data_IF_936075976115
#
_entry.id   IF_936075976115
#
_cell.length_a   1.000
_cell.length_b   1.000
_cell.length_c   1.000
_cell.angle_alpha   90.00
_cell.angle_beta   90.00
_cell.angle_gamma   90.00
#
_symmetry.space_group_name_H-M   'P 1'
#
loop_
_entity.id
_entity.type
_entity.pdbx_description
1 polymer ?
#
# COMPACT_ATOMS: atom_id res chain seq x y z
N UNK A 1 39.67 30.38 24.40
CA UNK A 1 38.69 30.19 25.42
C UNK A 1 38.21 29.09 24.15
N UNK A 2 37.96 28.14 23.28
CA UNK A 2 37.92 27.21 22.64
C UNK A 2 35.88 27.01 22.28
N UNK A 3 35.67 27.74 21.28
CA UNK A 3 34.79 26.72 20.27
C UNK A 3 33.54 25.51 21.12
N UNK A 4 32.65 25.66 20.78
CA UNK A 4 31.39 24.63 20.77
C UNK A 4 29.66 25.46 20.23
N UNK A 5 29.78 25.31 19.34
CA UNK A 5 28.68 25.44 18.59
C UNK A 5 28.50 24.73 17.19
N UNK A 6 28.19 23.82 17.22
CA UNK A 6 28.45 22.78 16.20
C UNK A 6 27.69 21.10 16.35
N UNK A 7 27.61 20.71 17.42
CA UNK A 7 27.33 19.46 17.60
C UNK A 7 25.36 19.36 17.53
N UNK A 8 24.51 20.19 17.84
CA UNK A 8 23.04 19.83 18.07
C UNK A 8 22.00 20.02 16.98
N UNK A 9 22.78 19.80 15.77
CA UNK A 9 21.75 19.86 14.81
C UNK A 9 21.82 18.64 14.33
N UNK A 10 22.78 17.86 14.14
CA UNK A 10 22.74 16.61 13.27
C UNK A 10 22.38 15.19 13.87
N UNK A 11 22.05 15.01 15.34
CA UNK A 11 21.12 14.17 16.28
C UNK A 11 19.95 13.40 15.95
N UNK A 12 18.80 14.77 15.45
CA UNK A 12 18.13 15.21 15.32
C UNK A 12 17.17 14.48 14.04
N UNK A 13 18.29 14.61 12.78
CA UNK A 13 18.03 14.00 11.10
C UNK A 13 17.99 12.48 11.15
N UNK A 14 19.04 11.63 12.33
CA UNK A 14 19.15 10.82 11.97
C UNK A 14 18.21 9.67 12.66
N UNK A 15 17.02 10.21 14.13
CA UNK A 15 16.50 9.95 14.92
C UNK A 15 15.25 9.79 13.95
N UNK A 16 14.76 10.99 13.38
CA UNK A 16 13.69 11.25 12.10
C UNK A 16 13.84 10.72 11.11
N UNK A 17 15.01 9.97 10.25
CA UNK A 17 14.88 9.07 9.48
C UNK A 17 14.58 7.39 9.72
N UNK A 18 15.17 7.33 10.72
CA UNK A 18 14.78 5.52 11.65
C UNK A 18 13.07 5.75 11.68
N UNK A 19 13.35 7.05 12.63
CA UNK A 19 11.18 6.52 12.60
C UNK A 19 10.35 6.76 11.63
N UNK A 20 10.58 7.71 10.47
CA UNK A 20 10.29 7.51 8.78
C UNK A 20 10.45 6.03 8.14
N UNK A 21 11.86 5.60 8.38
CA UNK A 21 11.43 3.97 7.63
C UNK A 21 10.53 2.64 8.49
N UNK A 22 10.87 3.41 10.07
CA UNK A 22 9.76 2.27 10.71
C UNK A 22 8.41 2.83 10.57
N UNK A 23 8.07 3.89 10.12
CA UNK A 23 6.74 4.14 9.78
C UNK A 23 6.16 3.57 8.01
N UNK A 24 7.10 3.56 7.59
CA UNK A 24 6.95 3.07 6.05
C UNK A 24 7.06 1.34 5.92
N UNK A 25 7.95 1.38 6.88
CA UNK A 25 8.10 -0.57 7.14
C UNK A 25 6.51 -1.05 7.90
N UNK A 26 5.87 -0.27 8.83
CA UNK A 26 5.08 -0.40 9.69
C UNK A 26 3.98 -0.06 8.50
N UNK A 27 3.20 0.42 7.84
CA UNK A 27 2.82 0.49 7.04
C UNK A 27 2.71 -0.24 6.15
N UNK A 28 3.89 -0.66 5.55
CA UNK A 28 3.97 -1.77 4.48
C UNK A 28 3.75 -3.55 5.14
N UNK A 29 4.36 -3.29 6.74
CA UNK A 29 4.24 -5.10 6.99
C UNK A 29 2.44 -4.88 7.41
N UNK A 30 1.94 -3.79 7.71
CA UNK A 30 0.88 -4.11 8.02
C UNK A 30 -0.17 -4.25 6.12
N UNK A 31 0.30 -3.35 5.26
CA UNK A 31 -0.45 -3.73 3.96
C UNK A 31 0.40 -5.25 3.51
N UNK A 32 1.42 -5.48 3.98
CA UNK A 32 1.90 -6.87 3.43
C UNK A 32 1.72 -8.19 4.56
N UNK A 33 1.42 -7.93 5.02
CA UNK A 33 0.92 -8.71 6.33
C UNK A 33 -0.62 -9.19 6.51
N UNK A 34 -1.67 -7.98 6.49
CA UNK A 34 -2.81 -8.38 6.09
C UNK A 34 -3.24 -8.57 4.28
N UNK A 35 -2.50 -7.90 3.16
CA UNK A 35 -2.77 -8.46 2.02
C UNK A 35 -2.33 -10.20 1.73
N UNK A 36 -2.61 -10.85 2.94
CA UNK A 36 -3.48 -11.98 2.56
C UNK A 36 -4.29 -12.05 2.12
N UNK A 37 -4.86 -12.28 1.04
CA UNK A 37 -5.96 -12.07 0.07
C UNK A 37 -7.24 -12.31 1.13
N UNK A 38 -7.42 -12.02 1.72
CA UNK A 38 -9.18 -12.12 2.47
C UNK A 38 -10.15 -12.22 1.46
N UNK A 39 -10.77 -13.17 0.83
CA UNK A 39 -11.19 -13.40 -0.32
C UNK A 39 -10.87 -13.68 -1.42
N UNK A 40 -10.75 -15.02 -1.92
CA UNK A 40 -10.99 -15.16 -3.11
C UNK A 40 -11.91 -14.78 -3.94
N UNK A 41 -12.47 -13.68 -4.38
CA UNK A 41 -13.87 -13.36 -4.86
C UNK A 41 -14.40 -14.28 -5.64
N UNK A 42 -15.32 -14.82 -5.83
CA UNK A 42 -15.65 -15.92 -6.22
C UNK A 42 -16.29 -15.30 -7.90
N UNK A 43 -15.03 -15.83 -9.18
CA UNK A 43 -16.24 -15.86 -10.13
C UNK A 43 -17.19 -15.46 -10.37
N UNK A 44 -18.01 -14.71 -11.58
CA UNK A 44 -19.03 -15.41 -12.01
C UNK A 44 -19.75 -16.09 -12.64
N UNK A 45 -18.65 -17.12 -12.92
CA UNK A 45 -19.63 -18.46 -13.63
C UNK A 45 -19.70 -19.26 -12.03
N UNK A 46 -19.55 -18.82 -10.87
CA UNK A 46 -19.41 -19.92 -10.08
C UNK A 46 -20.90 -19.61 -9.47
N UNK A 47 -21.60 -18.68 -9.43
CA UNK A 47 -23.13 -18.37 -9.37
C UNK A 47 -23.67 -18.98 -10.42
N UNK A 48 -23.52 -19.67 -11.51
CA UNK A 48 -24.20 -20.35 -12.25
C UNK A 48 -23.91 -21.86 -12.01
N UNK A 49 -23.26 -22.90 -11.14
CA UNK A 49 -22.84 -23.86 -10.90
C UNK A 49 -23.99 -24.51 -9.69
N UNK A 50 -24.36 -25.65 -9.98
CA UNK A 50 -25.01 -26.47 -8.61
C UNK A 50 -24.41 -25.99 -7.46
N UNK A 51 -25.26 -25.98 -6.59
CA UNK A 51 -25.37 -25.63 -5.04
C UNK A 51 -23.69 -26.24 -4.73
N UNK A 52 -24.05 -27.68 -4.78
CA UNK A 52 -22.63 -28.94 -4.46
C UNK A 52 -21.43 -28.11 -4.79
N UNK A 53 -21.65 -28.03 -6.09
CA UNK A 53 -20.31 -27.12 -6.65
C UNK A 53 -19.50 -26.06 -6.42
N UNK A 54 -21.00 -25.26 -5.61
CA UNK A 54 -20.72 -23.73 -5.14
C UNK A 54 -20.23 -23.85 -3.58
N UNK A 55 -20.54 -24.91 -2.91
CA UNK A 55 -20.31 -25.34 -1.54
C UNK A 55 -18.81 -25.61 -1.77
N UNK A 56 -18.55 -26.56 -2.41
CA UNK A 56 -17.16 -27.38 -2.40
C UNK A 56 -16.04 -26.24 -2.89
N UNK A 57 -16.32 -25.27 -3.93
CA UNK A 57 -15.67 -23.82 -3.91
C UNK A 57 -15.42 -23.30 -3.32
N UNK A 58 -16.45 -22.89 -2.40
CA UNK A 58 -16.17 -21.86 -1.33
C UNK A 58 -15.32 -22.35 -0.15
N UNK A 59 -15.49 -23.75 0.26
CA UNK A 59 -14.96 -24.53 0.97
C UNK A 59 -13.35 -24.52 0.63
N UNK A 60 -13.14 -24.56 -0.89
CA UNK A 60 -11.86 -24.21 -1.01
C UNK A 60 -10.89 -22.87 -0.65
N UNK A 61 -11.61 -22.31 -1.34
CA UNK A 61 -11.74 -20.57 -0.92
C UNK A 61 -10.85 -20.17 0.02
N UNK A 62 -12.11 -20.37 0.93
CA UNK A 62 -12.28 -19.97 2.53
C UNK A 62 -10.87 -20.72 3.13
N UNK A 63 -10.02 -21.60 2.79
CA UNK A 63 -9.00 -22.32 3.44
C UNK A 63 -7.85 -21.08 3.11
N UNK A 64 -8.06 -20.18 4.45
CA UNK A 64 -6.30 -19.40 4.98
C UNK A 64 -5.03 -20.37 4.99
N UNK A 65 -5.19 -20.91 5.55
CA UNK A 65 -4.14 -21.91 5.87
C UNK A 65 -3.06 -22.37 4.50
N UNK A 66 -3.90 -22.71 3.49
CA UNK A 66 -3.20 -23.33 2.18
C UNK A 66 -2.15 -22.47 1.88
N UNK A 67 -1.27 -22.40 1.19
CA UNK A 67 0.08 -22.00 0.14
C UNK A 67 -0.89 -21.79 -0.86
N UNK A 68 -0.97 -20.71 -1.94
CA UNK A 68 -1.31 -20.30 -2.73
C UNK A 68 -1.27 -21.23 -3.97
N UNK A 69 0.14 -21.58 -4.37
CA UNK A 69 0.38 -22.85 -5.22
C UNK A 69 -0.60 -23.98 -4.75
N UNK A 70 -0.55 -24.56 -3.20
CA UNK A 70 -1.40 -25.78 -3.40
C UNK A 70 -2.68 -25.49 -3.59
N UNK A 71 -3.74 -24.09 -3.37
CA UNK A 71 -4.74 -23.90 -3.47
C UNK A 71 -5.04 -23.49 -4.52
N UNK A 72 -4.39 -23.48 -5.57
CA UNK A 72 -4.20 -22.89 -7.39
C UNK A 72 -4.74 -24.71 -7.64
N UNK A 73 -3.94 -25.57 -7.21
CA UNK A 73 -3.41 -26.91 -7.73
C UNK A 73 -5.16 -27.82 -6.92
N UNK A 74 -5.39 -27.10 -5.65
CA UNK A 74 -7.21 -28.17 -5.75
C UNK A 74 -8.31 -27.17 -6.53
N UNK A 75 -8.14 -25.73 -7.03
CA UNK A 75 -9.01 -25.69 -7.55
C UNK A 75 -9.16 -25.88 -8.95
N UNK A 76 -7.77 -26.02 -9.68
CA UNK A 76 -7.63 -26.50 -10.81
C UNK A 76 -8.43 -28.21 -11.27
N UNK A 77 -8.27 -28.96 -9.65
CA UNK A 77 -8.85 -30.29 -9.76
C UNK A 77 -10.41 -30.37 -9.47
N UNK A 78 -10.37 -29.06 -8.63
CA UNK A 78 -12.17 -29.06 -9.16
C UNK A 78 -12.39 -28.81 -10.31
N UNK A 79 -12.08 -27.82 -10.85
CA UNK A 79 -12.72 -26.87 -12.16
C UNK A 79 -12.63 -28.27 -12.89
N UNK A 80 -11.62 -28.98 -12.88
CA UNK A 80 -11.74 -30.41 -13.78
C UNK A 80 -12.86 -31.34 -13.63
N UNK A 81 -13.09 -31.19 -12.50
CA UNK A 81 -14.27 -32.32 -11.85
C UNK A 81 -15.26 -32.34 -12.68
N UNK A 82 -15.13 -30.75 -12.46
CA UNK A 82 -16.73 -29.75 -12.58
C UNK A 82 -17.06 -29.30 -14.09
N UNK A 83 -15.97 -29.62 -15.19
CA UNK A 83 -16.16 -29.41 -16.69
C UNK A 83 -15.97 -27.97 -16.85
N UNK A 84 -15.63 -27.24 -15.58
CA UNK A 84 -15.06 -25.91 -15.85
C UNK A 84 -13.40 -25.18 -15.71
N UNK A 85 -12.73 -26.02 -16.11
CA UNK A 85 -11.46 -25.48 -16.50
C UNK A 85 -10.99 -24.72 -17.36
N UNK A 86 -11.75 -23.90 -18.19
CA UNK A 86 -10.82 -22.89 -19.01
C UNK A 86 -11.43 -21.43 -18.18
N UNK A 87 -12.83 -21.63 -17.75
CA UNK A 87 -12.94 -20.38 -16.74
C UNK A 87 -12.20 -20.31 -15.90
N UNK A 88 -11.90 -21.51 -14.69
CA UNK A 88 -10.79 -21.29 -13.83
C UNK A 88 -9.63 -20.72 -14.35
N UNK A 89 -9.25 -21.34 -15.47
CA UNK A 89 -7.74 -20.89 -15.89
C UNK A 89 -7.70 -19.11 -16.52
N UNK A 90 -8.63 -18.80 -17.28
CA UNK A 90 -9.00 -17.10 -17.22
C UNK A 90 -9.46 -16.50 -15.98
N UNK A 91 -10.06 -17.41 -15.18
CA UNK A 91 -9.78 -16.53 -13.37
C UNK A 91 -8.40 -16.16 -13.07
N UNK A 92 -7.57 -17.33 -12.98
CA UNK A 92 -6.49 -16.88 -12.37
C UNK A 92 -5.60 -16.34 -13.20
N UNK A 93 -5.55 -15.86 -14.33
CA UNK A 93 -5.11 -15.40 -15.25
C UNK A 93 -5.32 -13.77 -15.02
N UNK A 94 -6.65 -13.45 -14.72
CA UNK A 94 -7.06 -12.15 -14.67
C UNK A 94 -6.21 -11.50 -12.90
N UNK A 95 -6.73 -12.66 -12.18
CA UNK A 95 -6.31 -12.39 -10.81
C UNK A 95 -5.02 -12.13 -10.59
N UNK A 96 -3.69 -13.15 -11.28
CA UNK A 96 -2.50 -12.80 -11.32
C UNK A 96 -2.27 -11.52 -11.99
N UNK A 97 -2.85 -10.83 -13.21
CA UNK A 97 -2.28 -10.01 -14.35
C UNK A 97 -2.63 -8.54 -13.18
N UNK A 98 -3.62 -8.81 -12.06
CA UNK A 98 -4.60 -7.58 -11.39
C UNK A 98 -3.50 -7.71 -10.45
N UNK A 99 -3.07 -8.52 -9.36
CA UNK A 99 -2.35 -8.68 -8.30
C UNK A 99 -0.97 -7.68 -8.93
N UNK A 100 0.05 -8.44 -10.04
CA UNK A 100 1.18 -7.83 -10.46
C UNK A 100 0.73 -6.03 -10.68
N UNK A 101 -0.31 -5.75 -11.68
CA UNK A 101 -0.34 -4.13 -12.00
C UNK A 101 -0.33 -3.55 -10.78
N UNK A 102 -0.72 -4.06 -9.38
CA UNK A 102 -1.06 -3.85 -8.01
C UNK A 102 0.43 -3.48 -7.32
N UNK A 103 1.17 -4.70 -7.22
CA UNK A 103 2.11 -4.58 -6.70
C UNK A 103 3.18 -3.78 -7.23
N UNK A 104 3.43 -3.73 -8.88
CA UNK A 104 3.85 -2.42 -9.72
C UNK A 104 3.64 -0.98 -9.51
N UNK A 105 2.25 -0.50 -8.97
CA UNK A 105 1.49 0.27 -8.77
C UNK A 105 2.47 0.77 -7.48
N UNK A 106 1.99 -0.21 -6.68
CA UNK A 106 2.44 0.40 -5.12
C UNK A 106 3.88 0.21 -5.05
N UNK A 107 4.92 -0.90 -5.83
CA UNK A 107 6.52 0.18 -6.01
C UNK A 107 6.80 1.02 -6.18
N UNK A 108 6.13 1.61 -7.73
CA UNK A 108 6.33 2.97 -8.23
C UNK A 108 5.91 4.11 -7.31
N UNK A 109 4.92 3.95 -6.34
CA UNK A 109 4.55 4.64 -5.66
C UNK A 109 5.70 4.90 -4.28
N UNK A 110 6.12 3.84 -3.67
CA UNK A 110 7.50 3.95 -2.62
C UNK A 110 8.10 4.08 -3.23
N UNK A 111 8.82 4.40 -4.23
CA UNK A 111 9.77 4.86 -4.82
C UNK A 111 9.84 6.11 -5.00
N UNK A 112 8.75 7.18 -5.13
CA UNK A 112 8.75 8.42 -4.72
C UNK A 112 8.44 9.04 -3.77
N UNK A 113 7.93 8.60 -2.58
CA UNK A 113 7.62 9.00 -1.01
C UNK A 113 8.85 9.72 -0.70
N UNK A 114 10.42 8.87 -0.08
CA UNK A 114 11.33 9.53 -0.14
C UNK A 114 11.52 11.15 -0.19
N UNK A 115 11.36 11.29 -1.70
CA UNK A 115 11.57 12.39 -2.25
C UNK A 115 10.49 13.47 -2.43
N UNK A 116 9.18 12.75 -2.46
CA UNK A 116 7.95 13.83 -2.39
C UNK A 116 7.75 14.80 -0.85
N UNK A 117 8.05 13.55 -0.27
CA UNK A 117 7.74 13.42 1.57
C UNK A 117 9.25 15.15 1.75
N UNK A 118 10.05 14.53 1.56
CA UNK A 118 11.16 15.86 1.38
C UNK A 118 10.44 17.32 1.48
N UNK A 119 10.01 16.90 -0.36
CA UNK A 119 9.53 18.73 -0.82
C UNK A 119 7.97 19.24 -0.15
N UNK A 120 7.26 18.09 0.44
CA UNK A 120 5.81 18.29 1.24
C UNK A 120 6.92 18.62 2.65
N UNK A 121 8.07 18.39 3.07
CA UNK A 121 8.69 18.74 4.38
C UNK A 121 8.73 20.00 5.09
N UNK A 122 9.68 20.24 3.21
CA UNK A 122 10.28 22.10 3.12
C UNK A 122 9.03 22.79 2.58
N UNK A 123 7.82 22.83 2.09
CA UNK A 123 6.69 23.34 1.96
C UNK A 123 6.23 24.39 3.42
N UNK A 124 6.03 22.87 3.67
CA UNK A 124 5.35 23.23 5.79
C UNK A 124 6.41 24.16 6.81
N UNK A 125 7.81 23.64 6.45
CA UNK A 125 8.74 23.61 7.48
C UNK A 125 9.64 25.19 6.84
N UNK A 126 9.62 25.68 6.18
CA UNK A 126 9.87 26.86 5.27
C UNK A 126 9.96 27.99 6.25
N UNK A 127 10.34 28.01 7.14
CA UNK A 127 10.51 29.31 8.35
C UNK A 127 10.13 31.24 7.44
N UNK A 128 10.69 31.06 6.99
CA UNK A 128 10.78 32.46 5.79
C UNK A 128 9.92 32.44 4.88
N UNK A 129 9.32 31.52 3.99
CA UNK A 129 8.65 31.96 3.50
C UNK A 129 6.82 32.17 3.79
N UNK A 130 6.41 33.40 3.23
CA UNK A 130 5.38 33.83 3.04
C UNK A 130 4.17 32.92 3.51
N UNK A 131 3.35 32.76 4.27
CA UNK A 131 1.84 31.92 4.29
C UNK A 131 1.29 32.04 2.87
N UNK A 132 0.71 32.84 1.98
CA UNK A 132 0.48 32.95 0.77
C UNK A 132 1.15 31.73 -0.27
N UNK A 133 2.54 32.06 -0.39
CA UNK A 133 3.45 31.50 -1.40
C UNK A 133 3.34 30.03 -0.43
N UNK A 134 3.41 29.66 0.73
CA UNK A 134 2.81 28.31 1.20
C UNK A 134 1.99 27.37 0.24
N UNK A 135 0.92 28.01 0.89
CA UNK A 135 -0.38 27.49 0.33
C UNK A 135 -0.43 26.89 -1.15
N UNK A 136 -0.09 28.04 -1.79
CA UNK A 136 0.07 28.35 -3.27
C UNK A 136 0.79 27.08 -3.90
N UNK A 137 1.97 26.55 -3.02
CA UNK A 137 2.79 25.60 -3.43
C UNK A 137 2.48 24.12 -2.65
N UNK A 138 1.88 24.32 -1.93
CA UNK A 138 1.07 23.25 -1.21
C UNK A 138 -0.18 22.85 -2.35
N UNK A 139 -1.05 23.33 -2.58
CA UNK A 139 -2.42 23.19 -3.45
C UNK A 139 -1.38 23.03 -4.80
N UNK A 140 -0.04 22.71 -5.51
CA UNK A 140 0.09 22.61 -6.51
C UNK A 140 0.41 21.48 -6.55
N UNK A 141 1.30 21.55 -5.11
CA UNK A 141 1.97 19.66 -5.18
C UNK A 141 0.83 18.61 -5.03
N UNK A 142 -0.31 19.33 -4.33
CA UNK A 142 -1.20 17.99 -4.44
C UNK A 142 -1.74 18.22 -5.54
N UNK A 143 -1.89 18.85 -6.16
CA UNK A 143 -2.49 18.47 -7.90
C UNK A 143 -1.79 18.08 -8.29
N UNK A 144 -0.47 18.12 -8.75
CA UNK A 144 0.94 17.29 -9.22
C UNK A 144 1.06 15.74 -8.66
N UNK A 145 1.03 15.76 -7.25
CA UNK A 145 0.74 14.39 -6.58
C UNK A 145 -0.15 13.73 -5.74
N UNK A 146 -1.25 13.77 -5.93
CA UNK A 146 -2.49 13.62 -5.10
C UNK A 146 -2.21 12.39 -4.50
N UNK A 147 -1.93 11.45 -4.90
CA UNK A 147 -1.49 9.97 -4.47
C UNK A 147 -0.73 9.62 -3.52
N UNK A 148 0.62 10.40 -3.71
CA UNK A 148 1.82 10.17 -3.18
C UNK A 148 1.28 11.32 -2.04
N UNK A 149 0.63 12.27 -1.71
CA UNK A 149 0.05 13.24 -1.14
C UNK A 149 -0.61 12.68 0.60
N UNK A 150 -1.73 11.72 -0.09
CA UNK A 150 -2.52 10.89 0.75
C UNK A 150 -1.80 9.66 1.61
N UNK A 151 -0.46 9.06 1.10
CA UNK A 151 -0.13 8.43 2.04
C UNK A 151 0.94 9.32 2.71
N UNK A 152 1.25 10.71 2.34
CA UNK A 152 2.52 11.46 3.10
C UNK A 152 1.52 11.58 3.96
N UNK A 153 0.24 12.27 4.15
CA UNK A 153 -0.67 12.95 5.19
C UNK A 153 -0.96 11.81 5.97
N UNK A 154 -1.27 10.85 6.04
CA UNK A 154 -1.79 9.91 6.42
C UNK A 154 -0.03 9.61 7.62
N UNK A 155 0.91 9.32 6.86
CA UNK A 155 1.91 8.66 7.70
C UNK A 155 2.54 10.03 8.29
N UNK A 156 2.45 11.09 8.05
CA UNK A 156 2.61 12.85 9.00
C UNK A 156 1.75 12.61 10.21
N UNK A 157 0.55 11.87 10.01
CA UNK A 157 -0.63 12.09 11.25
C UNK A 157 -0.23 11.04 11.83
N UNK A 158 0.14 10.33 11.49
CA UNK A 158 0.49 9.00 12.87
C UNK A 158 2.36 9.06 13.18
N UNK A 159 3.21 9.76 12.68
CA UNK A 159 4.23 9.93 12.93
C UNK A 159 4.30 11.78 14.02
N UNK A 160 3.18 12.09 13.59
CA UNK A 160 3.50 13.36 14.40
C UNK A 160 1.48 13.66 15.35
N UNK A 161 0.63 13.01 15.66
CA UNK A 161 -0.32 13.10 15.88
C UNK A 161 -0.81 14.68 16.79
N UNK A 162 -1.30 15.25 16.66
CA UNK A 162 -2.09 16.78 17.19
C UNK A 162 -0.96 17.77 16.24
N UNK A 163 -0.38 17.60 15.55
CA UNK A 163 0.39 18.66 14.59
C UNK A 163 -1.11 18.75 13.20
N UNK A 164 -1.82 19.65 13.62
CA UNK A 164 -3.21 19.82 12.99
C UNK A 164 -2.50 20.29 12.25
N UNK A 165 -2.41 20.17 11.01
CA UNK A 165 -1.77 20.95 9.36
C UNK A 165 -2.44 21.74 8.83
N UNK A 166 -2.51 22.72 9.69
CA UNK A 166 -3.38 24.38 9.30
C UNK A 166 -2.39 25.08 8.81
N UNK A 167 -2.27 25.12 7.43
CA UNK A 167 -1.08 26.11 6.46
C UNK A 167 -2.00 27.57 6.68
#
# INVERSE_FOLDING_TARGET
>A
MHLLTSANHKSNFSDFRMRAILVILAVCTDVLCTSQPVTFDAPEFIDKMPLEARIEFERLAGRQTLPWKEKERLMSEWARKHVVKDEMKKFFEKMWSERKARENAFSELVKKLPTLGKEYLEIINGIETPRKQKVAKWEKFMDDHAKEYEVIKVALEQAMPGRMMIL
#
